data_IF_831556855542
#
_entry.id   IF_831556855542
#
_cell.length_a   1.000
_cell.length_b   1.000
_cell.length_c   1.000
_cell.angle_alpha   90.00
_cell.angle_beta   90.00
_cell.angle_gamma   90.00
#
_symmetry.space_group_name_H-M   'P 1'
#
loop_
_entity.id
_entity.type
_entity.pdbx_description
1 polymer ?
#
# COMPACT_ATOMS: atom_id res chain seq x y z
N UNK A 1 7.34 -3.89 -22.80
CA UNK A 1 6.10 -4.81 -21.98
C UNK A 1 5.90 -3.95 -21.19
N UNK A 2 4.35 -3.63 -21.68
CA UNK A 2 3.99 -2.88 -20.49
C UNK A 2 3.12 -4.05 -19.52
N UNK A 3 3.04 -4.00 -18.16
CA UNK A 3 2.10 -4.34 -17.24
C UNK A 3 0.97 -4.16 -16.99
N UNK A 4 -0.01 -4.65 -16.59
CA UNK A 4 -1.52 -4.64 -15.97
C UNK A 4 -1.09 -4.63 -14.93
N UNK A 5 -2.03 -3.95 -13.78
CA UNK A 5 -2.34 -4.48 -12.48
C UNK A 5 -3.47 -4.28 -11.92
N UNK A 6 -4.05 -5.67 -11.67
CA UNK A 6 -5.70 -5.70 -11.35
C UNK A 6 -6.13 -7.08 -10.53
N UNK A 7 -7.04 -6.64 -9.40
CA UNK A 7 -7.43 -7.39 -8.41
C UNK A 7 -9.24 -7.52 -8.62
N UNK A 8 -9.63 -8.88 -8.64
CA UNK A 8 -11.15 -8.82 -8.06
C UNK A 8 -11.71 -7.64 -6.87
N UNK A 9 -12.48 -6.84 -7.17
CA UNK A 9 -13.32 -6.15 -6.57
C UNK A 9 -13.71 -6.66 -5.32
N UNK A 10 -13.86 -7.21 -5.36
CA UNK A 10 -14.75 -8.55 -3.82
C UNK A 10 -13.96 -7.97 -2.43
N UNK A 11 -14.17 -7.81 -1.13
CA UNK A 11 -14.36 -7.01 -0.07
C UNK A 11 -14.27 -8.45 1.32
N UNK A 12 -13.80 -9.12 1.64
CA UNK A 12 -13.48 -9.21 2.87
C UNK A 12 -14.79 -8.90 3.94
N UNK A 13 -15.47 -9.87 4.83
CA UNK A 13 -16.47 -9.54 5.69
C UNK A 13 -15.93 -8.29 6.56
N UNK A 14 -16.59 -7.86 7.02
CA UNK A 14 -16.40 -6.55 7.87
C UNK A 14 -15.45 -5.84 7.40
N UNK A 15 -14.88 -5.39 6.19
CA UNK A 15 -14.08 -4.11 5.70
C UNK A 15 -14.94 -3.57 4.39
N UNK A 16 -14.17 -1.80 4.94
CA UNK A 16 -15.02 -1.13 4.37
C UNK A 16 -13.69 -1.03 2.94
N UNK A 17 -14.16 0.08 1.95
CA UNK A 17 -13.21 0.50 1.03
C UNK A 17 -13.64 2.26 2.09
N UNK A 18 -12.03 2.83 2.01
CA UNK A 18 -12.23 4.31 2.10
C UNK A 18 -12.43 5.20 1.37
N UNK A 19 -14.19 6.04 1.83
CA UNK A 19 -14.58 7.04 1.19
C UNK A 19 -13.34 8.50 1.15
N UNK A 20 -13.77 9.43 0.49
CA UNK A 20 -12.93 10.77 0.16
C UNK A 20 -12.80 11.41 1.72
N UNK A 21 -13.12 10.77 2.40
CA UNK A 21 -13.02 11.76 3.59
C UNK A 21 -12.07 10.89 4.43
N UNK A 22 -11.45 9.99 3.94
CA UNK A 22 -10.12 9.40 4.94
C UNK A 22 -10.84 8.75 5.92
N UNK A 23 -9.65 7.81 6.41
CA UNK A 23 -9.76 6.94 7.27
C UNK A 23 -10.85 7.24 8.28
N UNK A 24 -11.32 6.23 9.02
CA UNK A 24 -12.18 6.80 10.23
C UNK A 24 -11.69 5.63 11.54
N UNK A 25 -11.82 5.98 12.87
CA UNK A 25 -11.06 5.40 14.02
C UNK A 25 -12.07 3.98 13.68
N UNK A 26 -11.40 2.98 14.55
CA UNK A 26 -11.51 1.63 14.88
C UNK A 26 -12.37 0.73 13.53
N UNK A 27 -12.25 1.79 11.70
CA UNK A 27 -12.37 0.51 10.91
C UNK A 27 -11.39 -0.36 10.50
N UNK A 28 -11.86 -0.92 9.61
CA UNK A 28 -11.13 -1.78 9.13
C UNK A 28 -11.38 -1.58 7.62
N UNK A 29 -10.02 -1.88 6.92
CA UNK A 29 -9.70 -1.54 5.37
C UNK A 29 -8.75 -2.09 4.29
N UNK A 30 -8.67 -2.46 3.38
CA UNK A 30 -8.46 -3.21 2.37
C UNK A 30 -7.12 -1.86 2.07
N UNK A 31 -6.02 -2.74 2.28
CA UNK A 31 -4.78 -1.40 1.84
C UNK A 31 -3.90 -2.70 1.11
N UNK A 32 -2.91 -1.61 0.15
CA UNK A 32 -1.99 -2.46 -0.61
C UNK A 32 -0.19 -2.28 0.02
N UNK A 33 0.46 -2.79 0.28
CA UNK A 33 2.13 -2.77 0.22
C UNK A 33 2.78 -3.54 -1.17
N UNK A 34 3.75 -2.30 -2.29
CA UNK A 34 4.25 -2.75 -2.95
C UNK A 34 6.08 -3.42 -2.57
N UNK A 35 6.17 -4.81 -3.33
CA UNK A 35 7.61 -4.80 -2.72
C UNK A 35 7.91 -5.42 -3.91
N UNK A 36 8.99 -6.04 -3.26
CA UNK A 36 10.33 -7.14 -4.21
C UNK A 36 9.83 -8.49 -4.09
N UNK A 37 9.66 -9.36 -5.42
CA UNK A 37 9.11 -11.23 -4.93
C UNK A 37 9.68 -11.71 -3.58
N UNK A 38 10.86 -11.15 -3.35
CA UNK A 38 11.84 -12.13 -2.54
C UNK A 38 11.47 -10.97 -0.99
N UNK A 39 11.10 -10.20 -1.10
CA UNK A 39 10.88 -9.44 0.44
C UNK A 39 9.18 -9.72 0.21
N UNK A 40 8.09 -10.04 -0.47
CA UNK A 40 6.63 -10.67 -0.81
C UNK A 40 7.17 -12.09 0.07
N UNK A 41 7.95 -12.99 -0.43
CA UNK A 41 7.92 -14.17 0.34
C UNK A 41 8.36 -14.31 1.45
N UNK A 42 9.34 -13.07 2.01
CA UNK A 42 9.68 -13.25 3.27
C UNK A 42 8.34 -12.48 4.42
N UNK A 43 7.70 -12.00 3.86
CA UNK A 43 6.69 -11.05 4.65
C UNK A 43 5.48 -12.03 4.54
N UNK A 44 5.28 -12.87 3.48
CA UNK A 44 3.99 -14.24 3.56
C UNK A 44 4.74 -15.02 5.16
N UNK A 45 6.05 -15.55 4.78
CA UNK A 45 6.85 -16.90 6.01
C UNK A 45 6.55 -15.75 7.47
N UNK A 46 7.24 -14.57 7.67
CA UNK A 46 7.37 -14.16 9.02
C UNK A 46 6.21 -13.03 9.08
N UNK A 47 5.45 -12.42 8.60
CA UNK A 47 4.95 -11.52 9.14
C UNK A 47 5.71 -10.36 8.74
N UNK A 48 4.58 -8.95 8.87
CA UNK A 48 5.25 -7.27 8.48
C UNK A 48 6.02 -7.78 9.97
N UNK A 49 7.16 -6.52 9.65
CA UNK A 49 8.12 -5.43 10.18
C UNK A 49 7.65 -4.22 10.14
N UNK A 50 8.31 -3.35 11.28
CA UNK A 50 8.62 -2.09 11.17
C UNK A 50 9.55 -1.85 10.14
N UNK A 51 9.71 -0.62 9.36
CA UNK A 51 10.41 -0.11 8.97
C UNK A 51 11.31 0.67 9.82
N UNK A 52 12.88 0.50 9.96
CA UNK A 52 13.50 1.37 10.94
C UNK A 52 13.37 3.28 11.13
N UNK A 53 12.95 3.03 9.83
CA UNK A 53 12.08 4.78 9.94
C UNK A 53 11.32 5.31 8.77
N UNK A 54 11.21 6.57 7.99
CA UNK A 54 10.42 6.94 6.92
C UNK A 54 9.26 8.66 7.70
N UNK A 55 9.08 8.99 6.66
CA UNK A 55 8.42 10.30 6.41
C UNK A 55 7.04 10.35 7.90
N UNK A 56 6.54 9.49 7.96
CA UNK A 56 5.95 9.46 9.53
C UNK A 56 6.33 8.74 10.58
N UNK A 57 7.39 8.29 10.79
CA UNK A 57 8.58 7.57 11.51
C UNK A 57 8.36 6.25 10.91
N UNK A 58 8.81 5.52 11.92
CA UNK A 58 8.97 3.67 11.68
C UNK A 58 7.28 3.08 12.16
N UNK A 59 7.37 2.23 11.51
CA UNK A 59 6.10 1.13 10.54
C UNK A 59 5.84 0.55 9.62
N UNK A 60 4.72 0.51 9.16
CA UNK A 60 4.47 -0.73 7.95
C UNK A 60 3.72 0.60 7.22
N UNK A 61 4.12 0.81 6.17
CA UNK A 61 3.52 1.88 4.94
C UNK A 61 2.55 0.87 3.80
N UNK A 62 1.06 1.71 3.89
CA UNK A 62 0.47 0.99 3.19
C UNK A 62 -0.14 2.17 1.69
N UNK A 63 -0.64 1.78 1.34
CA UNK A 63 -1.48 2.48 0.03
C UNK A 63 -3.02 1.82 0.04
N UNK A 64 -3.81 2.84 -0.29
CA UNK A 64 -5.26 2.21 0.12
C UNK A 64 -5.59 2.06 -2.08
N UNK A 65 -4.44 2.33 -2.63
CA UNK A 65 -4.26 2.32 -4.17
C UNK A 65 -3.65 1.04 -4.59
N UNK A 66 -3.92 0.25 -5.43
CA UNK A 66 -3.49 -0.87 -5.90
C UNK A 66 -2.11 -0.40 -7.07
N UNK A 67 -2.81 1.07 -7.48
CA UNK A 67 -1.84 1.31 -8.71
C UNK A 67 -0.76 2.44 -8.27
N UNK A 68 -0.97 2.81 -7.14
CA UNK A 68 -0.17 3.30 -6.53
C UNK A 68 1.23 2.53 -5.71
N UNK A 69 0.49 0.93 -5.11
CA UNK A 69 1.52 0.48 -4.45
C UNK A 69 2.13 -0.41 -5.62
N UNK A 70 1.95 -0.56 -7.06
CA UNK A 70 2.30 -1.10 -7.61
C UNK A 70 3.84 -0.79 -8.47
N UNK A 71 4.01 0.57 -8.40
CA UNK A 71 5.33 1.80 -8.35
C UNK A 71 6.18 1.22 -7.33
N UNK A 72 6.03 0.42 -6.22
CA UNK A 72 7.32 0.33 -5.30
C UNK A 72 7.80 -1.14 -5.58
N UNK A 73 9.27 -1.30 -5.51
CA UNK A 73 10.42 -0.17 -5.47
C UNK A 73 10.50 0.50 -6.63
N UNK A 74 10.46 1.99 -6.88
CA UNK A 74 10.30 2.95 -7.62
C UNK A 74 11.52 2.54 -8.88
N UNK A 75 12.59 2.21 -8.45
CA UNK A 75 14.08 2.11 -9.28
C UNK A 75 14.24 0.51 -9.36
N UNK A 76 13.26 -0.20 -9.67
CA UNK A 76 12.88 -1.91 -9.50
C UNK A 76 12.38 -2.78 -10.51
N UNK A 77 13.10 -3.28 -11.46
CA UNK A 77 11.98 -4.18 -12.44
C UNK A 77 10.57 -4.21 -12.25
N UNK A 78 9.61 -4.10 -13.14
CA UNK A 78 8.43 -3.93 -12.87
C UNK A 78 7.87 -5.44 -12.49
N UNK A 79 8.68 -6.52 -13.56
CA UNK A 79 8.52 -8.05 -13.43
C UNK A 79 8.59 -8.27 -12.14
N UNK A 80 9.83 -7.98 -11.07
CA UNK A 80 9.85 -8.33 -9.97
C UNK A 80 9.34 -7.34 -8.95
N UNK A 81 8.22 -6.41 -9.30
CA UNK A 81 7.36 -6.32 -8.23
C UNK A 81 6.47 -6.91 -7.86
N UNK A 82 6.01 -6.62 -6.78
CA UNK A 82 4.77 -7.23 -6.34
C UNK A 82 3.88 -7.02 -5.08
N UNK A 83 2.37 -7.10 -5.34
CA UNK A 83 1.70 -5.75 -4.01
C UNK A 83 0.59 -6.82 -3.44
N UNK A 84 1.42 -7.07 -1.98
CA UNK A 84 0.65 -7.39 -1.18
C UNK A 84 -0.85 -6.95 -0.60
N UNK A 85 -2.14 -7.52 -0.74
CA UNK A 85 -3.04 -7.20 -0.49
C UNK A 85 -3.32 -7.55 0.98
N UNK A 86 -4.13 -6.71 1.91
CA UNK A 86 -3.64 -7.17 3.20
C UNK A 86 -5.28 -6.28 3.52
N UNK A 87 -5.93 -6.65 4.84
CA UNK A 87 -7.14 -6.37 5.96
C UNK A 87 -6.56 -5.65 7.20
N UNK A 88 -6.28 -4.53 7.04
CA UNK A 88 -5.59 -3.21 8.12
C UNK A 88 -7.01 -3.08 9.03
N UNK A 89 -6.62 -3.39 10.42
CA UNK A 89 -7.61 -3.11 11.58
C UNK A 89 -6.81 -1.33 12.10
N UNK A 90 -7.24 -0.49 11.43
CA UNK A 90 -6.35 0.90 11.84
C UNK A 90 -6.66 2.11 12.86
N UNK A 91 -7.31 1.03 13.99
CA UNK A 91 -7.38 1.93 15.40
C UNK A 91 -7.42 3.08 15.45
N UNK A 92 -6.70 3.81 15.88
CA UNK A 92 -6.69 5.37 16.66
C UNK A 92 -5.88 5.99 15.12
N UNK A 93 -6.53 6.67 14.35
CA UNK A 93 -6.47 7.24 13.34
C UNK A 93 -5.80 8.72 13.68
N UNK A 94 -4.79 9.10 12.99
CA UNK A 94 -4.46 10.50 12.87
C UNK A 94 -3.98 11.01 11.89
N UNK A 95 -4.66 12.37 10.89
CA UNK A 95 -3.82 13.14 10.02
C UNK A 95 -3.17 13.63 10.20
N UNK A 96 -1.68 13.26 9.50
CA UNK A 96 -0.62 13.75 9.71
C UNK A 96 -0.35 15.04 8.12
N UNK A 97 -0.71 16.23 8.49
CA UNK A 97 -1.23 16.85 7.18
C UNK A 97 -0.66 18.23 6.18
N UNK A 98 0.67 18.23 7.19
CA UNK A 98 1.25 19.17 6.68
C UNK A 98 3.24 18.63 7.27
N UNK A 99 4.00 19.52 6.71
CA UNK A 99 5.47 18.93 6.67
C UNK A 99 6.28 19.72 8.13
N UNK A 100 5.47 19.96 9.24
CA UNK A 100 6.05 20.40 10.22
C UNK A 100 4.81 19.76 11.56
N UNK A 101 4.35 19.28 11.14
CA UNK A 101 3.27 18.42 12.15
C UNK A 101 3.71 17.93 13.34
N UNK A 102 3.47 18.24 14.75
CA UNK A 102 4.41 17.88 15.98
C UNK A 102 4.75 16.68 16.52
N UNK A 103 3.58 15.33 15.94
CA UNK A 103 3.42 14.02 15.79
C UNK A 103 3.60 13.33 14.43
N UNK A 104 4.59 14.09 13.56
CA UNK A 104 4.84 13.34 12.56
C UNK A 104 5.63 12.07 12.62
N UNK A 105 6.48 12.12 13.65
CA UNK A 105 7.46 11.17 13.59
C UNK A 105 6.96 9.47 14.86
N UNK A 106 6.14 10.42 15.76
CA UNK A 106 5.82 9.95 17.65
C UNK A 106 4.57 10.18 17.71
N UNK A 107 3.93 10.19 16.65
CA UNK A 107 2.29 9.95 16.89
C UNK A 107 1.60 8.25 17.77
N UNK A 108 2.95 7.51 17.66
CA UNK A 108 2.06 6.13 18.32
C UNK A 108 2.97 6.35 20.13
N UNK A 109 3.47 7.34 20.48
CA UNK A 109 3.49 7.64 21.31
C UNK A 109 2.59 8.24 22.37
N UNK A 110 1.66 8.81 21.35
CA UNK A 110 0.68 9.63 21.85
C UNK A 110 -0.48 8.14 21.68
N UNK A 111 -0.52 7.35 21.83
CA UNK A 111 -1.34 6.05 21.94
C UNK A 111 -2.62 6.43 19.99
N UNK A 112 -2.06 6.58 19.15
CA UNK A 112 -2.25 6.92 17.59
C UNK A 112 -1.89 5.55 16.85
N UNK A 113 -2.62 4.52 16.32
CA UNK A 113 -2.58 3.04 15.70
C UNK A 113 -2.16 3.33 14.62
N UNK A 114 -2.83 4.53 13.73
CA UNK A 114 -2.29 4.26 12.53
C UNK A 114 -1.95 6.32 12.15
N UNK A 115 -0.97 6.49 11.08
CA UNK A 115 -0.60 7.48 10.93
C UNK A 115 -1.06 7.54 9.33
N UNK A 116 -2.24 8.73 9.37
CA UNK A 116 -2.43 9.15 7.81
C UNK A 116 -2.23 10.59 6.97
N UNK A 117 -1.60 10.27 5.63
CA UNK A 117 -1.78 11.96 5.16
C UNK A 117 -2.82 11.90 4.15
N UNK A 118 -3.79 13.00 4.65
CA UNK A 118 -4.29 13.37 3.60
C UNK A 118 -4.20 13.43 2.04
N UNK A 119 -5.10 13.01 0.93
CA UNK A 119 -4.48 13.62 -0.49
C UNK A 119 -4.41 15.19 -0.54
N UNK A 120 -3.34 15.88 -1.47
CA UNK A 120 -3.28 17.01 -1.53
C UNK A 120 -2.48 18.22 -0.63
N UNK A 121 -2.25 17.32 0.45
CA UNK A 121 -1.95 18.27 1.87
C UNK A 121 -0.73 18.76 1.90
N UNK A 122 0.44 18.67 0.70
CA UNK A 122 1.63 18.83 0.44
C UNK A 122 2.78 17.89 1.62
N UNK A 123 1.90 16.94 1.47
CA UNK A 123 3.31 16.52 2.42
C UNK A 123 4.05 15.39 1.44
N UNK A 124 3.60 14.91 0.45
CA UNK A 124 4.38 14.71 -0.60
C UNK A 124 4.13 15.00 -1.94
N UNK A 125 5.07 15.32 -2.47
CA UNK A 125 5.39 15.92 -3.94
C UNK A 125 4.03 14.92 -5.09
N UNK A 126 3.52 14.02 -4.88
CA UNK A 126 2.67 13.25 -5.69
C UNK A 126 1.04 13.62 -5.41
N UNK A 127 1.22 14.20 -4.01
CA UNK A 127 -0.23 14.49 -3.58
C UNK A 127 -0.50 13.00 -3.07
N UNK A 128 -0.82 12.07 -3.21
CA UNK A 128 -0.90 11.04 -2.83
C UNK A 128 -0.73 10.03 -1.23
N UNK A 129 -2.20 9.67 -0.86
CA UNK A 129 -2.73 9.45 0.48
C UNK A 129 -1.40 8.58 1.25
N UNK A 130 -1.02 8.34 2.30
CA UNK A 130 -0.20 7.38 2.84
C UNK A 130 -0.20 6.90 3.90
N UNK A 131 -0.54 5.67 4.22
CA UNK A 131 -0.84 5.58 5.39
C UNK A 131 0.36 4.59 6.07
N UNK A 132 0.78 4.45 7.59
CA UNK A 132 1.69 4.31 8.46
C UNK A 132 1.10 3.38 9.35
N UNK A 133 1.12 2.41 10.11
CA UNK A 133 0.76 1.05 10.75
C UNK A 133 1.67 1.02 11.76
N UNK A 134 1.40 1.51 12.81
CA UNK A 134 2.67 1.20 14.51
C UNK A 134 2.42 -0.15 14.02
N UNK A 135 1.84 -0.99 14.76
CA UNK A 135 1.88 -2.56 15.30
C UNK A 135 1.47 -3.06 13.99
N UNK A 136 2.23 -4.37 13.61
CA UNK A 136 2.25 -4.85 12.36
C UNK A 136 1.06 -6.29 12.51
N UNK A 137 0.50 -6.72 13.83
CA UNK A 137 -0.35 -7.40 13.97
C UNK A 137 -1.06 -7.03 13.80
N UNK A 138 -1.94 -5.52 13.57
CA UNK A 138 -2.83 -5.05 12.75
C UNK A 138 -3.40 -5.60 11.39
N UNK A 139 -2.51 -5.75 10.97
CA UNK A 139 -2.20 -5.87 9.41
C UNK A 139 -2.47 -8.05 9.19
N UNK A 140 -3.35 -8.14 8.66
CA UNK A 140 -3.83 -9.53 8.28
C UNK A 140 -3.52 -9.82 6.39
N UNK A 141 -2.50 -10.87 5.81
CA UNK A 141 -2.45 -10.74 4.46
C UNK A 141 -3.30 -11.51 4.35
N UNK A 142 -3.88 -10.83 3.20
CA UNK A 142 -4.94 -11.53 1.78
C UNK A 142 -4.19 -12.27 0.69
N UNK A 143 -3.85 -11.41 -0.28
CA UNK A 143 -2.80 -12.06 -1.26
C UNK A 143 -2.16 -11.84 -1.63
N UNK A 144 -1.32 -12.45 -2.73
CA UNK A 144 -0.33 -11.61 -3.36
C UNK A 144 -0.83 -10.76 -5.01
N UNK A 145 -0.62 -9.90 -5.73
CA UNK A 145 -0.89 -9.65 -7.30
C UNK A 145 0.61 -9.33 -7.87
N UNK A 146 0.37 -9.90 -8.82
CA UNK A 146 1.39 -9.98 -9.42
C UNK A 146 1.48 -9.01 -11.01
N UNK A 147 2.32 -8.72 -11.52
CA UNK A 147 2.20 -7.93 -12.83
C UNK A 147 1.87 -8.96 -13.95
N UNK A 148 1.22 -8.75 -14.38
CA UNK A 148 0.47 -9.71 -15.75
C UNK A 148 0.95 -8.61 -17.20
N UNK A 149 1.97 -9.43 -17.91
CA UNK A 149 2.12 -8.81 -19.44
C UNK A 149 1.32 -8.48 -20.02
N UNK A 150 1.52 -7.32 -20.70
CA UNK A 150 0.22 -6.83 -21.66
C UNK A 150 0.94 -7.11 -22.57
N UNK A 151 0.36 -8.78 -23.73
CA UNK A 151 0.84 -8.51 -25.00
C UNK A 151 0.02 -7.24 -26.06
N UNK A 152 1.13 -6.61 -26.29
CA UNK A 152 0.83 -5.49 -27.29
C UNK A 152 -0.07 -5.91 -28.10
N UNK A 153 -0.46 -5.54 -29.35
CA UNK A 153 -1.41 -5.63 -30.54
C UNK A 153 -0.30 -5.29 -31.43
N UNK A 154 0.59 -6.42 -31.73
CA UNK A 154 1.97 -6.52 -32.44
C UNK A 154 1.59 -6.97 -33.55
N UNK A 155 1.06 -6.18 -34.97
CA UNK A 155 0.81 -7.19 -36.26
C UNK A 155 1.12 -8.08 -36.46
N UNK A 156 0.48 -8.95 -37.83
CA UNK A 156 1.24 -9.99 -38.13
C UNK A 156 1.71 -10.40 -38.71
N UNK A 157 2.32 -11.68 -38.94
CA UNK A 157 3.04 -12.41 -39.82
C UNK A 157 3.13 -13.78 -40.56
N UNK A 158 2.43 -12.92 -41.75
CA UNK A 158 1.79 -14.14 -42.87
C UNK A 158 2.13 -15.73 -42.92
N UNK A 159 1.27 -16.45 -42.39
CA UNK A 159 1.24 -17.70 -42.75
C UNK A 159 0.36 -18.25 -43.92
N UNK A 160 1.33 -18.99 -44.87
CA UNK A 160 1.37 -19.64 -45.87
C UNK A 160 0.01 -20.04 -46.95
N UNK A 161 0.18 -19.52 -48.10
CA UNK A 161 -0.07 -20.26 -49.43
C UNK A 161 0.35 -19.98 -50.76
#
# INVERSE_FOLDING_TARGET
>A
MSFQWAEDDFLPPGVVRVDREGPRDGKTYVMYHGTTSANARSILMTGFRQSAEGMLGRGVYLSRDLQKASRYPINHPEHDRVVIKVKVKVGKVIAINHQRHPYRTSWHDYGYDTAWVPPNCGMVPSGLEENCVWDPNRITIIRTIEPQPVQGAGFGAWGYR
#
